data_IF_503044317381
#
_entry.id   IF_503044317381
#
_cell.length_a   1.000
_cell.length_b   1.000
_cell.length_c   1.000
_cell.angle_alpha   90.00
_cell.angle_beta   90.00
_cell.angle_gamma   90.00
#
_symmetry.space_group_name_H-M   'P 1'
#
loop_
_entity.id
_entity.type
_entity.pdbx_description
1 polymer ?
#
# COMPACT_ATOMS: atom_id res chain seq x y z
N UNK A 1 22.36 -20.05 -33.57
CA UNK A 1 21.00 -19.67 -33.90
C UNK A 1 20.29 -18.77 -33.48
N UNK A 2 20.62 -17.92 -34.17
CA UNK A 2 19.45 -16.24 -33.69
C UNK A 2 17.80 -16.41 -33.60
N UNK A 3 17.74 -16.44 -32.45
CA UNK A 3 16.37 -16.74 -31.62
C UNK A 3 15.68 -15.38 -32.44
N UNK A 4 14.87 -15.47 -33.40
CA UNK A 4 13.83 -13.98 -33.70
C UNK A 4 13.12 -13.62 -32.66
N UNK A 5 12.97 -12.76 -32.00
CA UNK A 5 12.35 -12.08 -30.56
C UNK A 5 10.71 -11.43 -30.88
N UNK A 6 11.17 -11.01 -32.15
CA UNK A 6 9.87 -10.29 -32.92
C UNK A 6 8.36 -11.22 -32.74
N UNK A 7 8.70 -12.45 -33.44
CA UNK A 7 6.96 -13.26 -33.53
C UNK A 7 7.07 -13.34 -31.73
N UNK A 8 7.81 -13.51 -31.01
CA UNK A 8 7.36 -13.97 -29.31
C UNK A 8 6.77 -12.33 -29.02
N UNK A 9 7.34 -11.05 -29.65
CA UNK A 9 6.37 -10.36 -28.86
C UNK A 9 5.15 -10.23 -29.45
N UNK A 10 5.00 -10.15 -30.65
CA UNK A 10 3.52 -10.17 -31.38
C UNK A 10 2.77 -10.86 -30.21
N UNK A 11 3.06 -12.35 -29.84
CA UNK A 11 2.39 -13.48 -29.34
C UNK A 11 2.02 -12.46 -28.08
N UNK A 12 3.09 -11.93 -27.50
CA UNK A 12 2.74 -11.39 -26.34
C UNK A 12 1.53 -9.95 -25.96
N UNK A 13 1.65 -9.38 -27.06
CA UNK A 13 0.94 -8.25 -27.01
C UNK A 13 -0.41 -9.05 -27.81
N UNK A 14 -0.89 -9.95 -28.82
CA UNK A 14 -1.97 -10.66 -28.55
C UNK A 14 -2.65 -11.03 -27.25
N UNK A 15 -1.91 -11.42 -26.52
CA UNK A 15 -1.93 -12.13 -24.96
C UNK A 15 -2.59 -10.84 -24.22
N UNK A 16 -1.72 -9.76 -24.31
CA UNK A 16 -2.32 -8.73 -23.72
C UNK A 16 -3.78 -7.55 -24.13
N UNK A 17 -3.73 -7.96 -25.28
CA UNK A 17 -4.76 -7.44 -25.88
C UNK A 17 -5.87 -7.89 -25.83
N UNK A 18 -6.04 -9.23 -25.34
CA UNK A 18 -6.99 -10.08 -25.19
C UNK A 18 -7.44 -10.02 -23.59
N UNK A 19 -6.62 -9.85 -22.41
CA UNK A 19 -6.54 -9.77 -21.39
C UNK A 19 -7.42 -7.97 -21.02
N UNK A 20 -7.11 -7.80 -21.80
CA UNK A 20 -7.47 -6.07 -21.53
C UNK A 20 -8.80 -5.86 -22.23
N UNK A 21 -9.24 -7.05 -23.21
CA UNK A 21 -10.47 -6.91 -23.53
C UNK A 21 -11.79 -7.74 -22.51
N UNK A 22 -11.05 -8.52 -22.30
CA UNK A 22 -11.49 -9.26 -21.13
C UNK A 22 -11.99 -8.60 -19.51
N UNK A 23 -11.01 -7.19 -19.18
CA UNK A 23 -11.02 -6.82 -18.03
C UNK A 23 -12.08 -5.98 -18.19
N UNK A 24 -12.23 -5.43 -19.26
CA UNK A 24 -12.89 -3.90 -19.82
C UNK A 24 -14.41 -4.92 -19.81
N UNK A 25 -14.38 -6.26 -20.13
CA UNK A 25 -15.83 -6.33 -20.22
C UNK A 25 -16.67 -6.99 -18.75
N UNK A 26 -15.63 -7.32 -17.85
CA UNK A 26 -15.57 -7.53 -16.49
C UNK A 26 -16.05 -6.18 -15.62
N UNK A 27 -15.74 -5.03 -15.96
CA UNK A 27 -15.84 -3.81 -15.34
C UNK A 27 -17.11 -3.18 -15.98
N UNK A 28 -17.57 -3.31 -17.14
CA UNK A 28 -18.93 -3.28 -17.77
C UNK A 28 -19.46 -4.09 -17.33
N UNK A 29 -19.80 -5.18 -16.74
CA UNK A 29 -20.53 -6.21 -15.72
C UNK A 29 -20.70 -5.66 -14.10
N UNK A 30 -19.19 -5.68 -13.93
CA UNK A 30 -19.89 -5.05 -12.54
C UNK A 30 -20.10 -3.21 -12.77
N UNK A 31 -19.94 -2.42 -13.72
CA UNK A 31 -20.73 -0.91 -13.36
C UNK A 31 -22.44 -1.37 -13.89
N UNK A 32 -22.71 -2.65 -14.42
CA UNK A 32 -24.26 -2.82 -14.54
C UNK A 32 -24.77 -3.29 -13.13
N UNK A 33 -24.08 -4.04 -12.78
CA UNK A 33 -24.48 -4.73 -11.27
C UNK A 33 -24.76 -3.39 -10.25
N UNK A 34 -23.46 -2.76 -10.45
CA UNK A 34 -23.89 -1.09 -8.94
C UNK A 34 -24.83 -0.38 -9.85
N UNK A 35 -25.10 -0.34 -11.15
CA UNK A 35 -26.46 0.28 -11.52
C UNK A 35 -28.00 -0.36 -11.06
N UNK A 36 -27.86 -1.73 -11.31
CA UNK A 36 -28.89 -2.35 -10.32
C UNK A 36 -28.98 -2.06 -9.21
N UNK A 37 -27.93 -2.01 -8.08
CA UNK A 37 -27.95 -2.50 -6.92
C UNK A 37 -28.44 -1.02 -6.59
N UNK A 38 -27.68 0.33 -7.02
CA UNK A 38 -28.30 1.66 -6.88
C UNK A 38 -30.23 1.92 -7.26
N UNK A 39 -30.31 1.04 -8.16
CA UNK A 39 -32.05 1.48 -8.68
C UNK A 39 -32.69 0.46 -7.40
N UNK A 40 -32.46 -0.49 -6.88
CA UNK A 40 -32.59 -1.04 -5.83
C UNK A 40 -32.90 0.32 -4.38
N UNK A 41 -31.63 0.30 -4.34
CA UNK A 41 -31.31 1.10 -3.01
C UNK A 41 -32.69 2.19 -3.09
N UNK A 42 -32.62 3.02 -4.78
CA UNK A 42 -33.51 3.75 -4.50
C UNK A 42 -34.93 3.55 -4.28
N UNK A 43 -35.43 2.05 -4.53
CA UNK A 43 -36.64 1.79 -4.31
C UNK A 43 -36.73 1.60 -2.89
N UNK A 44 -36.24 1.17 -2.28
CA UNK A 44 -36.11 1.22 -0.59
C UNK A 44 -35.70 2.24 0.17
N UNK A 45 -34.79 3.31 -0.97
CA UNK A 45 -34.94 4.29 0.52
C UNK A 45 -35.60 5.31 0.49
N UNK A 46 -36.59 5.11 -0.06
CA UNK A 46 -37.87 6.18 0.11
C UNK A 46 -38.01 7.60 0.13
N UNK A 47 -37.03 8.00 -0.14
CA UNK A 47 -36.47 9.77 -0.04
C UNK A 47 -35.53 9.78 -1.22
N UNK A 48 -36.03 10.98 -1.72
CA UNK A 48 -35.40 11.88 -2.48
C UNK A 48 -35.49 11.81 -3.96
N UNK A 49 -36.74 11.86 -4.23
CA UNK A 49 -36.81 12.70 -5.77
C UNK A 49 -35.86 13.82 -5.63
N UNK A 50 -35.12 13.94 -6.74
CA UNK A 50 -34.44 15.42 -6.99
C UNK A 50 -32.90 15.25 -6.85
N UNK A 51 -31.93 14.70 -7.73
CA UNK A 51 -30.97 16.01 -8.18
C UNK A 51 -30.80 15.01 -9.83
N UNK A 52 -31.41 15.93 -10.87
CA UNK A 52 -30.71 16.38 -11.70
C UNK A 52 -30.97 15.19 -13.35
N UNK A 53 -32.33 15.19 -13.39
CA UNK A 53 -32.34 14.66 -14.99
C UNK A 53 -32.20 16.15 -15.89
N UNK A 54 -31.76 15.97 -16.38
CA UNK A 54 -31.12 17.04 -17.92
C UNK A 54 -30.85 16.10 -18.84
N UNK A 55 -31.94 15.29 -19.52
CA UNK A 55 -31.81 15.17 -20.53
C UNK A 55 -32.35 15.97 -21.80
N UNK A 56 -31.44 16.02 -22.48
CA UNK A 56 -31.94 16.75 -23.63
C UNK A 56 -31.73 15.76 -24.53
N UNK A 57 -32.20 15.48 -25.23
CA UNK A 57 -32.18 14.32 -26.77
C UNK A 57 -32.46 15.16 -27.53
N UNK A 58 -31.85 15.80 -28.57
CA UNK A 58 -32.08 16.14 -29.82
C UNK A 58 -30.54 16.46 -31.05
N UNK A 59 -30.13 15.77 -32.02
CA UNK A 59 -29.51 15.80 -32.99
C UNK A 59 -29.16 17.08 -33.54
N UNK A 60 -28.76 17.27 -34.84
CA UNK A 60 -27.28 17.54 -35.45
C UNK A 60 -27.33 19.13 -36.35
N UNK A 61 -26.17 19.61 -36.17
CA UNK A 61 -26.01 20.41 -36.62
C UNK A 61 -24.53 20.21 -37.40
N UNK A 62 -24.39 20.89 -38.29
CA UNK A 62 -23.11 20.46 -39.43
C UNK A 62 -22.68 21.65 -39.48
N UNK A 63 -21.26 21.62 -39.67
CA UNK A 63 -20.19 22.12 -40.54
C UNK A 63 -19.89 23.63 -39.99
N UNK A 64 -18.86 24.88 -40.69
CA UNK A 64 -17.25 24.01 -40.18
C UNK A 64 -16.59 25.71 -40.22
N UNK A 65 -15.37 25.99 -39.47
CA UNK A 65 -14.70 26.68 -39.30
C UNK A 65 -13.11 26.03 -38.99
N UNK A 66 -12.65 26.37 -40.79
CA UNK A 66 -10.92 26.24 -40.57
C UNK A 66 -10.75 27.88 -39.97
N UNK A 67 -9.40 27.59 -39.33
CA UNK A 67 -8.22 28.83 -39.46
C UNK A 67 -7.05 28.14 -39.38
N UNK A 68 -5.96 28.36 -40.18
CA UNK A 68 -4.98 27.90 -39.78
C UNK A 68 -3.36 27.92 -39.39
N UNK A 69 -2.28 27.66 -39.39
CA UNK A 69 -0.89 27.67 -39.04
C UNK A 69 -0.68 27.80 -37.51
N UNK A 70 0.22 27.00 -37.17
CA UNK A 70 2.18 27.26 -37.37
C UNK A 70 2.64 26.07 -37.46
N UNK A 71 3.70 25.32 -38.19
CA UNK A 71 4.33 24.55 -37.98
C UNK A 71 5.38 25.35 -36.54
N UNK A 72 6.20 24.51 -35.84
CA UNK A 72 7.54 23.94 -35.83
C UNK A 72 8.24 22.55 -35.54
N UNK A 73 8.79 21.68 -36.23
CA UNK A 73 10.34 20.92 -36.06
C UNK A 73 10.86 21.44 -35.31
N UNK A 74 11.45 20.40 -34.52
CA UNK A 74 12.90 20.59 -33.96
C UNK A 74 13.38 19.08 -32.57
N UNK A 75 13.73 18.41 -33.61
CA UNK A 75 15.15 17.69 -33.13
C UNK A 75 16.03 18.13 -32.09
N UNK A 76 16.38 17.15 -31.21
CA UNK A 76 17.86 18.00 -30.31
C UNK A 76 17.79 16.77 -29.81
N UNK A 77 19.27 15.90 -29.63
CA UNK A 77 20.15 14.84 -29.55
C UNK A 77 21.01 15.66 -28.83
N UNK A 78 21.61 15.04 -27.53
CA UNK A 78 22.90 15.37 -26.80
C UNK A 78 22.54 14.93 -25.38
N UNK A 79 23.29 13.66 -24.52
CA UNK A 79 24.77 13.47 -24.50
C UNK A 79 25.02 13.99 -23.40
N UNK A 80 25.11 13.52 -22.10
CA UNK A 80 25.65 13.76 -21.14
C UNK A 80 26.27 12.47 -20.80
N UNK A 81 27.78 11.59 -20.82
CA UNK A 81 28.51 10.95 -19.67
C UNK A 81 29.18 11.44 -18.71
N UNK A 82 29.17 10.80 -16.85
CA UNK A 82 30.08 10.69 -16.25
C UNK A 82 30.37 9.58 -15.79
N UNK A 83 30.83 8.46 -15.85
CA UNK A 83 32.35 8.08 -15.30
C UNK A 83 32.31 7.73 -13.28
N UNK A 84 32.90 6.91 -13.18
CA UNK A 84 33.92 6.44 -12.32
C UNK A 84 33.75 5.84 -11.16
N UNK A 85 34.25 4.12 -11.13
CA UNK A 85 34.43 3.27 -9.93
C UNK A 85 34.33 3.05 -8.89
N UNK A 86 34.78 1.71 -8.71
CA UNK A 86 35.32 0.77 -7.58
C UNK A 86 34.22 -0.09 -6.72
N UNK A 87 34.62 -1.78 -7.32
CA UNK A 87 35.68 -2.78 -7.30
C UNK A 87 35.33 -3.32 -6.13
N UNK A 88 34.98 -4.54 -6.55
CA UNK A 88 35.54 -6.18 -5.51
C UNK A 88 34.68 -6.53 -4.12
N UNK A 89 34.28 -7.96 -4.28
CA UNK A 89 34.68 -8.88 -3.87
C UNK A 89 35.86 -9.18 -3.10
N UNK A 90 34.94 -9.40 -1.46
CA UNK A 90 35.85 -10.62 -0.64
C UNK A 90 35.34 -11.34 0.56
N UNK A 91 34.95 -12.28 0.27
CA UNK A 91 34.84 -13.47 1.18
C UNK A 91 35.11 -13.61 2.57
N UNK A 92 34.51 -14.20 3.73
CA UNK A 92 34.55 -15.23 4.53
C UNK A 92 34.88 -14.67 6.27
N UNK A 93 33.78 -15.36 7.01
CA UNK A 93 34.02 -16.24 7.72
C UNK A 93 35.24 -16.02 9.09
N UNK A 94 34.41 -15.90 10.34
CA UNK A 94 35.21 -16.27 11.22
C UNK A 94 34.48 -16.56 12.91
N UNK A 95 33.86 -17.60 13.01
CA UNK A 95 33.68 -18.46 13.82
C UNK A 95 33.78 -17.77 15.31
N UNK A 96 32.36 -18.21 15.84
CA UNK A 96 32.40 -18.63 17.01
C UNK A 96 33.94 -19.44 18.34
N UNK A 97 33.25 -18.98 19.70
CA UNK A 97 33.38 -19.93 21.17
C UNK A 97 33.05 -19.16 22.02
N UNK A 98 32.23 -19.17 23.21
CA UNK A 98 32.20 -20.55 24.25
C UNK A 98 32.52 -19.20 25.39
N UNK A 99 31.99 -19.50 26.47
CA UNK A 99 31.18 -20.23 27.18
C UNK A 99 30.66 -19.62 28.44
N UNK A 100 29.08 -19.65 29.29
CA UNK A 100 28.40 -20.29 30.14
C UNK A 100 29.25 -19.76 31.46
N UNK A 101 28.34 -19.84 32.27
CA UNK A 101 28.58 -19.82 34.13
C UNK A 101 29.14 -18.91 34.39
N UNK A 102 28.61 -18.69 35.89
CA UNK A 102 27.40 -19.14 36.87
C UNK A 102 27.89 -18.14 38.30
N UNK A 103 26.41 -17.23 38.64
CA UNK A 103 26.53 -17.04 40.33
C UNK A 103 27.41 -15.80 40.42
N UNK A 104 27.09 -15.06 41.48
CA UNK A 104 26.04 -14.95 42.61
C UNK A 104 25.40 -13.57 43.22
N UNK A 105 23.77 -13.71 44.10
CA UNK A 105 23.19 -13.07 44.44
C UNK A 105 24.53 -12.10 45.50
N UNK A 106 23.77 -10.50 46.04
CA UNK A 106 23.43 -9.89 46.83
C UNK A 106 22.98 -8.61 47.01
N UNK A 107 21.74 -8.82 47.73
CA UNK A 107 20.99 -7.54 48.27
C UNK A 107 21.99 -6.25 48.26
N UNK A 108 21.36 -4.89 48.07
CA UNK A 108 21.36 -3.87 49.01
C UNK A 108 19.74 -2.93 48.39
N UNK A 109 18.73 -3.04 49.13
CA UNK A 109 17.44 -1.87 49.78
C UNK A 109 17.62 -0.93 49.22
N UNK A 110 17.50 0.13 48.89
CA UNK A 110 17.02 1.41 49.09
C UNK A 110 15.63 2.08 48.82
N UNK A 111 14.42 1.69 48.62
CA UNK A 111 13.57 2.39 48.95
C UNK A 111 13.35 4.32 49.32
N UNK A 112 13.27 4.72 48.05
CA UNK A 112 13.01 6.04 48.17
C UNK A 112 11.57 6.41 47.68
N UNK A 113 10.45 6.48 48.24
CA UNK A 113 9.23 7.26 48.50
C UNK A 113 10.04 8.58 48.17
N UNK A 114 9.37 9.18 46.89
CA UNK A 114 9.03 10.58 46.87
C UNK A 114 7.67 11.00 46.13
N UNK A 115 6.79 11.07 46.67
CA UNK A 115 5.27 11.91 46.02
C UNK A 115 4.97 12.32 45.12
N UNK A 116 4.27 12.33 44.34
CA UNK A 116 3.06 13.30 43.45
C UNK A 116 3.69 14.28 43.56
N UNK A 117 3.62 15.24 42.65
CA UNK A 117 2.65 16.67 42.64
C UNK A 117 2.41 16.65 40.60
N UNK A 118 0.76 16.27 41.23
CA UNK A 118 -0.01 16.24 39.83
C UNK A 118 0.12 17.69 39.73
N UNK A 119 0.34 18.49 38.38
CA UNK A 119 0.49 19.46 37.61
C UNK A 119 -0.80 18.91 36.43
N UNK A 120 -2.48 19.49 36.79
CA UNK A 120 -2.74 19.21 35.83
C UNK A 120 -2.58 20.15 34.89
N UNK A 121 -1.91 19.63 33.65
CA UNK A 121 -2.24 20.42 32.66
C UNK A 121 -3.42 20.81 31.94
N UNK A 122 -4.26 21.77 31.50
CA UNK A 122 -5.50 21.37 30.31
C UNK A 122 -5.21 20.88 28.98
N UNK A 123 -6.54 20.21 28.36
CA UNK A 123 -5.83 19.35 27.06
C UNK A 123 -5.85 21.02 25.85
N UNK A 124 -4.87 21.46 25.94
CA UNK A 124 -4.10 21.81 24.81
C UNK A 124 -4.37 20.82 23.53
N UNK A 125 -5.37 20.94 22.72
CA UNK A 125 -5.57 20.46 21.50
C UNK A 125 -4.30 20.42 21.30
N UNK A 126 -3.16 19.36 20.87
CA UNK A 126 -1.94 19.56 19.86
C UNK A 126 -2.28 19.72 18.72
N UNK A 127 -2.17 20.49 17.91
CA UNK A 127 -2.13 20.78 16.58
C UNK A 127 -1.59 20.16 16.28
N UNK A 128 -1.21 19.20 15.17
CA UNK A 128 -0.45 17.56 14.86
C UNK A 128 0.73 18.03 14.50
N UNK A 129 1.84 18.15 15.35
CA UNK A 129 3.44 18.41 15.01
C UNK A 129 4.04 16.93 14.87
N UNK A 130 3.05 16.00 14.80
CA UNK A 130 3.76 14.34 15.27
C UNK A 130 2.60 13.09 14.35
N UNK A 131 2.23 13.50 13.24
CA UNK A 131 2.27 13.10 12.06
C UNK A 131 3.38 12.33 11.96
N UNK A 132 4.00 11.33 12.44
CA UNK A 132 5.25 10.36 12.21
C UNK A 132 5.14 11.01 10.84
N UNK A 133 6.58 11.45 10.11
CA UNK A 133 6.78 11.52 8.79
C UNK A 133 6.88 10.65 7.93
N UNK A 134 6.35 9.62 8.06
CA UNK A 134 6.47 8.03 7.53
C UNK A 134 4.76 8.45 6.82
N UNK A 135 4.30 8.89 7.42
CA UNK A 135 2.57 8.99 7.16
C UNK A 135 2.51 9.83 5.85
N UNK A 136 3.19 10.28 5.37
CA UNK A 136 3.12 11.42 4.34
C UNK A 136 3.55 10.48 3.34
N UNK A 137 4.09 9.28 3.16
CA UNK A 137 3.66 8.69 1.98
C UNK A 137 2.92 7.01 2.21
N UNK A 138 1.69 7.44 3.35
CA UNK A 138 0.54 6.39 3.20
C UNK A 138 -0.66 6.74 1.95
N UNK A 139 -0.28 6.16 0.64
CA UNK A 139 -1.53 6.29 -0.09
C UNK A 139 -2.53 6.67 0.43
N UNK A 140 -2.93 7.75 -0.93
CA UNK A 140 -4.09 8.94 -0.59
C UNK A 140 -5.27 8.26 0.21
N UNK A 141 -6.01 6.99 -0.85
CA UNK A 141 -6.63 6.19 -0.33
C UNK A 141 -6.89 5.74 0.90
N UNK A 142 -5.83 5.67 1.92
CA UNK A 142 -5.67 5.20 3.11
C UNK A 142 -5.04 6.45 3.93
N UNK A 143 -4.90 7.32 3.73
CA UNK A 143 -4.32 8.36 4.39
C UNK A 143 -5.10 8.80 5.22
N UNK A 144 -6.38 9.11 4.77
CA UNK A 144 -7.53 9.80 5.57
C UNK A 144 -8.05 8.39 6.99
N UNK A 145 -7.40 7.43 6.57
CA UNK A 145 -8.00 5.93 7.40
C UNK A 145 -7.47 5.17 8.64
N UNK A 146 -7.16 4.74 9.41
CA UNK A 146 -6.40 4.69 10.87
C UNK A 146 -5.43 3.31 10.36
N UNK A 147 -4.40 3.54 10.27
CA UNK A 147 -3.17 2.28 9.54
C UNK A 147 -3.77 1.02 9.93
N UNK A 148 -4.57 1.08 11.47
CA UNK A 148 -5.14 -0.78 11.86
C UNK A 148 -6.25 -0.83 10.99
N UNK A 149 -6.81 -0.02 10.22
CA UNK A 149 -8.23 -0.31 9.80
C UNK A 149 -7.81 -0.86 8.02
N UNK A 150 -6.60 0.35 7.56
CA UNK A 150 -6.28 -0.35 6.71
C UNK A 150 -5.30 -1.66 6.92
N UNK A 151 -4.84 -1.78 7.46
CA UNK A 151 -4.26 -3.12 7.43
C UNK A 151 -5.12 -4.40 7.68
N UNK A 152 -6.09 -4.27 8.30
CA UNK A 152 -7.17 -5.02 8.23
C UNK A 152 -7.44 -4.92 6.84
N UNK A 153 -8.50 -3.94 6.21
CA UNK A 153 -8.74 -3.93 5.09
C UNK A 153 -7.69 -4.58 3.62
N UNK A 154 -6.54 -4.81 4.15
CA UNK A 154 -5.41 -5.53 3.05
C UNK A 154 -5.61 -7.13 2.91
N UNK A 155 -5.62 -7.16 4.65
CA UNK A 155 -6.17 -8.73 4.69
C UNK A 155 -6.90 -9.81 4.29
N UNK A 156 -7.82 -8.33 4.39
CA UNK A 156 -9.45 -9.18 4.08
C UNK A 156 -9.63 -8.95 2.22
N UNK A 157 -8.47 -8.29 2.15
CA UNK A 157 -8.89 -8.65 0.64
C UNK A 157 -8.19 -9.90 -0.31
N UNK A 158 -7.39 -10.80 0.57
CA UNK A 158 -7.23 -11.95 0.31
C UNK A 158 -6.83 -12.82 1.22
N UNK A 159 -7.90 -13.34 1.93
CA UNK A 159 -8.02 -13.96 3.26
C UNK A 159 -7.84 -15.14 3.23
N UNK A 160 -7.44 -15.93 1.96
CA UNK A 160 -6.32 -17.09 1.48
C UNK A 160 -5.18 -17.04 1.22
N UNK A 161 -4.21 -16.34 1.35
CA UNK A 161 -2.85 -16.06 1.06
C UNK A 161 -2.53 -15.38 2.82
N UNK A 162 -1.24 -15.70 2.91
CA UNK A 162 -0.10 -15.48 3.66
C UNK A 162 0.39 -14.14 3.07
N UNK A 163 0.50 -13.04 4.06
CA UNK A 163 0.83 -11.74 3.93
C UNK A 163 2.48 -11.97 4.53
N UNK A 164 3.15 -11.08 3.82
CA UNK A 164 4.55 -10.84 4.59
C UNK A 164 4.32 -9.45 4.72
N UNK A 165 5.14 -9.00 5.80
CA UNK A 165 5.16 -7.46 6.55
C UNK A 165 5.34 -6.48 5.10
N UNK A 166 6.52 -6.84 4.08
CA UNK A 166 6.74 -6.37 3.26
C UNK A 166 5.88 -6.34 1.69
N UNK A 167 5.15 -7.12 1.66
CA UNK A 167 3.71 -7.15 1.10
C UNK A 167 2.65 -6.12 1.46
N UNK A 168 2.30 -6.07 2.85
CA UNK A 168 1.58 -5.22 3.37
C UNK A 168 1.77 -3.65 3.17
N UNK A 169 3.48 -3.69 3.30
CA UNK A 169 4.12 -2.30 3.13
C UNK A 169 3.95 -1.80 1.76
N UNK A 170 4.10 -2.53 0.75
CA UNK A 170 3.67 -2.07 -0.93
C UNK A 170 2.23 -1.79 -0.92
N UNK A 171 1.40 -2.25 -0.07
CA UNK A 171 -0.34 -2.51 -0.27
C UNK A 171 -0.44 -0.95 0.41
N UNK A 172 0.34 -0.30 1.01
CA UNK A 172 -0.46 0.74 1.73
C UNK A 172 0.31 1.93 1.63
N UNK A 173 1.69 1.63 1.21
CA UNK A 173 2.98 2.87 1.24
C UNK A 173 3.17 2.95 -0.46
N UNK A 174 3.57 4.21 -0.28
CA UNK A 174 4.34 4.94 -1.64
C UNK A 174 5.71 3.79 -2.15
N UNK A 175 6.22 3.34 -3.15
CA UNK A 175 7.48 2.34 -2.85
C UNK A 175 8.87 3.37 -2.99
N UNK A 176 8.40 4.76 -3.30
CA UNK A 176 9.54 5.69 -3.27
C UNK A 176 9.48 6.57 -2.06
N UNK A 177 9.96 5.64 -0.80
CA UNK A 177 9.83 6.20 0.40
C UNK A 177 11.17 5.99 1.09
N UNK A 178 11.93 7.23 1.82
CA UNK A 178 13.05 7.36 2.07
C UNK A 178 13.17 6.42 3.31
N UNK A 179 14.24 4.99 3.39
CA UNK A 179 14.70 4.48 3.88
C UNK A 179 14.35 4.41 5.56
N UNK A 180 14.90 5.53 5.94
CA UNK A 180 14.74 6.09 7.67
C UNK A 180 13.02 5.65 7.84
N UNK A 181 12.42 6.43 6.71
CA UNK A 181 10.73 6.39 7.03
C UNK A 181 10.18 5.17 7.01
N UNK A 182 10.80 4.52 6.04
CA UNK A 182 10.13 3.09 5.67
C UNK A 182 10.68 2.17 6.63
N UNK A 183 11.80 2.25 7.36
CA UNK A 183 11.78 1.34 8.62
C UNK A 183 10.84 1.52 9.67
N UNK A 184 10.08 2.90 10.20
CA UNK A 184 9.66 3.28 10.99
C UNK A 184 7.91 2.66 10.54
N UNK A 185 7.46 3.71 9.53
CA UNK A 185 6.74 2.53 8.76
C UNK A 185 6.42 1.16 8.79
N UNK A 186 7.47 0.41 9.05
CA UNK A 186 7.60 -1.31 9.04
C UNK A 186 7.59 -1.15 10.46
N UNK A 187 8.50 -0.97 11.05
CA UNK A 187 7.67 -1.22 12.64
C UNK A 187 6.74 -0.91 13.08
N UNK A 188 6.00 0.08 12.42
CA UNK A 188 4.54 0.19 13.29
C UNK A 188 3.98 -1.18 12.67
N UNK A 189 3.81 -1.48 11.23
CA UNK A 189 2.80 -1.90 10.59
C UNK A 189 3.43 -3.14 11.38
N UNK A 190 4.17 -4.07 11.60
CA UNK A 190 5.10 -5.28 12.70
C UNK A 190 4.14 -4.97 13.57
N UNK A 191 4.17 -3.75 14.69
CA UNK A 191 3.73 -3.89 15.87
C UNK A 191 1.57 -4.01 15.95
N UNK A 192 1.17 -3.60 14.73
CA UNK A 192 -0.06 -3.53 14.81
C UNK A 192 -0.27 -4.90 14.20
N UNK A 193 0.56 -5.67 13.12
CA UNK A 193 0.28 -7.30 13.02
C UNK A 193 0.28 -8.22 14.17
N UNK A 194 1.41 -7.82 14.94
CA UNK A 194 1.77 -8.48 16.21
C UNK A 194 0.90 -8.25 17.22
N UNK A 195 -0.18 -7.32 17.43
CA UNK A 195 -1.08 -6.94 17.87
C UNK A 195 -2.39 -7.57 17.68
N UNK A 196 -3.05 -7.42 16.77
CA UNK A 196 -4.11 -8.26 16.60
C UNK A 196 -3.59 -9.20 16.13
N UNK A 197 -2.92 -10.16 16.26
CA UNK A 197 -2.52 -11.94 16.16
C UNK A 197 -2.75 -12.08 18.00
N UNK A 198 -2.07 -10.97 18.31
CA UNK A 198 -2.13 -11.76 20.08
C UNK A 198 -4.17 -11.21 20.89
N UNK A 199 -5.06 -10.25 20.13
CA UNK A 199 -6.15 -9.97 19.89
C UNK A 199 -6.75 -11.12 19.84
N UNK A 200 -6.91 -12.39 18.32
CA UNK A 200 -7.20 -13.10 17.37
C UNK A 200 -8.06 -12.72 16.95
N UNK A 201 -7.63 -11.52 15.94
CA UNK A 201 -8.04 -10.75 14.69
C UNK A 201 -7.84 -11.17 13.38
N UNK A 202 -6.60 -11.98 13.85
CA UNK A 202 -5.48 -12.71 12.55
C UNK A 202 -4.72 -13.63 13.09
N UNK A 203 -4.14 -14.54 11.58
CA UNK A 203 -3.33 -15.68 12.59
C UNK A 203 -1.87 -15.33 11.92
N UNK A 204 -0.84 -15.78 12.59
CA UNK A 204 0.44 -15.39 12.60
C UNK A 204 1.12 -16.51 12.50
N UNK A 205 1.45 -17.31 11.09
CA UNK A 205 2.46 -17.80 10.28
C UNK A 205 4.06 -18.36 10.74
N UNK A 206 4.38 -18.84 10.59
CA UNK A 206 5.89 -19.64 10.49
C UNK A 206 6.92 -18.62 9.91
N UNK A 207 7.67 -17.36 10.36
CA UNK A 207 8.63 -16.64 9.17
C UNK A 207 8.27 -15.43 9.44
N UNK A 208 7.35 -14.93 10.12
CA UNK A 208 6.75 -13.59 10.01
C UNK A 208 5.66 -13.19 8.90
N UNK A 209 4.79 -14.28 8.73
CA UNK A 209 3.17 -14.15 7.92
C UNK A 209 2.41 -14.00 8.71
N UNK A 210 1.22 -13.08 8.48
CA UNK A 210 -0.10 -13.20 9.06
C UNK A 210 -1.48 -13.18 7.61
N UNK A 211 -2.62 -13.74 8.06
CA UNK A 211 -3.79 -14.29 7.45
C UNK A 211 -4.58 -14.33 8.34
N UNK A 212 -5.80 -13.84 7.47
CA UNK A 212 -7.28 -13.52 8.19
C UNK A 212 -7.63 -15.10 8.68
N UNK A 213 -7.20 -15.99 7.87
CA UNK A 213 -7.78 -17.66 8.08
C UNK A 213 -6.28 -18.26 8.53
N UNK A 214 -6.77 -18.92 9.84
CA UNK A 214 -5.82 -19.87 10.60
C UNK A 214 -5.05 -21.15 9.05
N UNK A 215 -6.39 -21.78 8.31
CA UNK A 215 -5.32 -22.44 6.56
C UNK A 215 -4.60 -22.02 6.04
N UNK A 216 -4.71 -20.65 6.01
CA UNK A 216 -3.60 -19.94 5.01
C UNK A 216 -2.44 -20.09 5.85
N UNK A 217 -2.02 -19.80 7.08
CA UNK A 217 -1.26 -19.72 7.94
C UNK A 217 -0.45 -21.04 8.45
N UNK A 218 -1.32 -21.81 8.35
CA UNK A 218 -0.66 -23.90 8.47
C UNK A 218 -0.80 -24.21 7.50
N UNK A 219 -0.68 -24.01 6.17
CA UNK A 219 0.01 -24.65 5.24
C UNK A 219 0.95 -24.77 4.96
#
# INVERSE_FOLDING_TARGET
MSITVLPQLVEAESALSEQEAALMQQLADIQEQRKGLQTVIGMFDGSVVDNGQSAVVAAPIDEPVDDEDADADADADADEAEDEVVVEETVAAKLAKVTKAKSTARKAKLAKTRKAKTVKSAPVKKADGRSARWQRYVLDEHSQQRLQDVVVNVLNAKPKNSFKITDVMSAIFEDDMPKAQYLKARSRISNILSAGARDNEWYRGRGGTYSMSAKAVKG
#
